data_IF_259786858297
#
_entry.id   IF_259786858297
#
_cell.length_a   1.000
_cell.length_b   1.000
_cell.length_c   1.000
_cell.angle_alpha   90.00
_cell.angle_beta   90.00
_cell.angle_gamma   90.00
#
_symmetry.space_group_name_H-M   'P 1'
#
loop_
_entity.id
_entity.type
_entity.pdbx_description
1 polymer ?
#
# COMPACT_ATOMS: atom_id res chain seq x y z
N UNK A 1 8.48 -10.74 26.71
CA UNK A 1 9.05 -10.17 26.70
C UNK A 1 8.68 -9.37 26.10
N UNK A 2 8.38 -9.55 26.03
CA UNK A 2 8.25 -8.58 26.04
C UNK A 2 8.97 -8.06 25.72
N UNK A 3 9.69 -7.90 26.09
CA UNK A 3 10.38 -6.93 26.18
C UNK A 3 11.61 -7.62 25.37
N UNK A 4 11.78 -7.70 24.88
CA UNK A 4 12.94 -8.03 24.32
C UNK A 4 12.48 -7.96 23.12
N UNK A 5 11.68 -7.86 22.87
CA UNK A 5 11.40 -6.98 21.83
C UNK A 5 11.78 -5.57 21.76
N UNK A 6 11.16 -4.90 22.41
CA UNK A 6 11.44 -4.03 22.51
C UNK A 6 12.89 -3.46 22.91
N UNK A 7 13.14 -4.56 22.58
CA UNK A 7 14.93 -4.62 22.67
C UNK A 7 15.43 -3.91 21.58
N UNK A 8 14.81 -3.89 20.36
CA UNK A 8 15.44 -3.44 19.15
C UNK A 8 15.23 -2.15 19.66
N UNK A 9 14.59 -1.61 20.16
CA UNK A 9 14.34 -0.26 19.87
C UNK A 9 15.45 0.58 20.41
N UNK A 10 16.31 0.27 21.44
CA UNK A 10 16.89 0.87 22.62
C UNK A 10 18.62 0.26 22.08
N UNK A 11 18.58 -0.24 20.44
CA UNK A 11 19.49 -0.60 20.56
C UNK A 11 20.23 0.20 19.83
N UNK A 12 20.12 1.57 19.37
CA UNK A 12 20.61 2.51 18.56
C UNK A 12 20.98 3.84 19.48
N UNK A 13 21.30 3.88 20.90
CA UNK A 13 21.75 5.32 21.48
C UNK A 13 22.76 5.79 20.66
N UNK A 14 21.56 7.11 19.96
CA UNK A 14 22.21 8.35 18.99
C UNK A 14 21.53 7.74 17.75
N UNK A 15 21.04 7.06 17.62
CA UNK A 15 20.48 6.45 15.99
C UNK A 15 19.38 6.90 16.02
N UNK A 16 19.01 7.59 14.55
CA UNK A 16 17.74 7.92 14.69
C UNK A 16 17.18 7.01 13.38
N UNK A 17 15.69 5.88 14.15
CA UNK A 17 15.60 5.14 12.88
C UNK A 17 13.79 5.71 12.71
N UNK A 18 13.54 6.42 11.50
CA UNK A 18 11.98 6.77 11.58
C UNK A 18 11.53 5.17 10.78
N UNK A 19 10.23 5.30 11.84
CA UNK A 19 8.93 3.95 11.14
C UNK A 19 8.74 3.78 10.19
N UNK A 20 8.95 5.07 9.06
CA UNK A 20 8.56 5.00 7.68
C UNK A 20 10.18 4.82 6.78
N UNK A 21 11.36 4.79 7.48
CA UNK A 21 12.97 3.85 7.15
C UNK A 21 12.33 2.64 6.67
N UNK A 22 12.53 2.62 4.68
CA UNK A 22 12.31 1.12 4.20
C UNK A 22 13.23 0.28 5.32
N UNK A 23 14.14 0.78 5.70
CA UNK A 23 14.86 -0.64 6.33
C UNK A 23 13.97 -0.90 7.55
N UNK A 24 13.18 -0.43 8.26
CA UNK A 24 12.59 -0.97 9.62
C UNK A 24 11.42 -1.65 9.29
N UNK A 25 11.52 -3.16 9.65
CA UNK A 25 10.65 -4.04 9.07
C UNK A 25 9.25 -3.71 9.60
N UNK A 26 8.03 -3.92 9.19
CA UNK A 26 6.72 -3.22 9.42
C UNK A 26 6.13 -4.66 10.86
N UNK A 27 5.76 -4.33 11.14
CA UNK A 27 4.82 -5.15 12.65
C UNK A 27 3.43 -5.26 12.62
N UNK A 28 2.75 -4.99 11.74
CA UNK A 28 1.56 -4.75 11.23
C UNK A 28 1.63 -4.83 9.82
N UNK A 29 0.09 -5.47 8.94
CA UNK A 29 -0.36 -4.78 7.64
C UNK A 29 -0.81 -3.65 7.96
N UNK A 30 -0.57 -2.80 6.58
CA UNK A 30 -1.18 -1.69 6.40
C UNK A 30 -0.94 -0.88 5.32
N UNK A 31 -2.12 -0.18 4.68
CA UNK A 31 -2.57 0.66 3.54
C UNK A 31 -2.50 1.59 3.74
N UNK A 32 -1.61 2.80 2.37
CA UNK A 32 -1.33 4.17 2.71
C UNK A 32 -2.06 4.97 1.77
N UNK A 33 -2.26 6.20 2.72
CA UNK A 33 -2.87 6.99 1.37
C UNK A 33 -2.17 7.11 0.39
N UNK A 34 -2.13 6.90 -0.76
CA UNK A 34 -1.52 7.60 -2.18
C UNK A 34 -1.11 8.51 -1.99
N UNK A 35 -0.02 9.43 -2.53
CA UNK A 35 0.58 10.08 -2.75
C UNK A 35 1.31 10.63 -4.28
N UNK A 36 0.89 10.94 -4.71
CA UNK A 36 0.07 13.05 -4.37
C UNK A 36 -1.59 12.23 -5.31
N UNK A 37 -2.50 12.60 -4.15
CA UNK A 37 -3.94 12.74 -4.21
C UNK A 37 -4.52 14.23 -4.24
N UNK A 38 -5.18 14.59 -5.24
CA UNK A 38 -5.72 14.11 -6.31
C UNK A 38 -3.95 13.84 -7.10
N UNK A 39 -4.15 12.99 -8.31
CA UNK A 39 -3.12 12.49 -8.67
C UNK A 39 -3.46 12.91 -10.45
N UNK A 40 -1.99 13.29 -11.05
CA UNK A 40 -1.62 13.60 -12.41
C UNK A 40 -0.63 13.53 -12.84
N UNK A 41 -0.02 12.56 -13.71
CA UNK A 41 -1.02 11.15 -14.15
C UNK A 41 -0.70 9.88 -13.43
N UNK A 42 0.25 9.82 -12.27
CA UNK A 42 -0.01 9.13 -11.34
C UNK A 42 0.74 9.38 -10.28
N UNK A 43 0.10 7.90 -9.55
CA UNK A 43 0.58 8.06 -7.86
C UNK A 43 1.18 6.93 -7.15
N UNK A 44 1.28 6.99 -6.48
CA UNK A 44 2.37 6.00 -5.41
C UNK A 44 1.15 5.50 -4.10
N UNK A 45 1.20 4.15 -4.26
CA UNK A 45 0.42 3.76 -3.07
C UNK A 45 1.55 2.70 -2.38
N UNK A 46 1.57 2.96 -0.49
CA UNK A 46 2.37 2.08 -0.28
C UNK A 46 1.50 1.04 0.85
N UNK A 47 2.42 0.27 0.98
CA UNK A 47 1.49 -0.83 2.10
C UNK A 47 2.66 -1.65 2.65
N UNK A 48 2.49 -2.15 3.46
CA UNK A 48 3.38 -2.99 4.63
C UNK A 48 2.47 -4.56 4.97
N UNK A 49 3.49 -5.23 4.96
CA UNK A 49 3.54 -6.81 4.97
C UNK A 49 4.24 -7.25 6.35
N UNK A 50 4.01 -7.48 7.33
CA UNK A 50 4.47 -8.02 8.62
C UNK A 50 5.03 -9.50 7.64
N UNK A 51 4.26 -10.21 7.54
CA UNK A 51 4.87 -11.69 7.29
C UNK A 51 4.48 -12.06 6.14
N UNK A 52 5.22 -13.23 5.30
CA UNK A 52 4.47 -13.55 4.42
C UNK A 52 3.54 -13.65 4.40
N UNK A 53 3.40 -13.24 2.76
CA UNK A 53 1.53 -13.26 3.32
C UNK A 53 1.13 -13.22 1.41
N UNK A 54 -0.17 -13.61 0.89
CA UNK A 54 -0.71 -13.52 -0.37
C UNK A 54 -1.24 -12.11 -0.47
N UNK A 55 -1.15 -11.54 -0.60
CA UNK A 55 -1.72 -9.64 -0.75
C UNK A 55 -1.90 -9.46 -2.34
N UNK A 56 -3.29 -9.08 -2.55
CA UNK A 56 -4.12 -8.25 -3.35
C UNK A 56 -4.51 -6.68 -3.02
N UNK A 57 -4.05 -6.16 -3.98
CA UNK A 57 -4.76 -4.56 -4.26
C UNK A 57 -5.14 -3.84 -5.44
N UNK A 58 -6.34 -4.27 -5.20
CA UNK A 58 -7.13 -4.01 -6.54
C UNK A 58 -7.73 -2.53 -6.40
N UNK A 59 -8.06 -1.78 -7.64
CA UNK A 59 -8.41 -0.61 -7.73
C UNK A 59 -10.22 -0.77 -8.34
N UNK A 60 -10.87 -0.26 -7.70
CA UNK A 60 -12.67 0.05 -8.25
C UNK A 60 -13.03 1.16 -8.55
N UNK A 61 -14.11 1.59 -9.41
CA UNK A 61 -14.57 2.65 -9.64
C UNK A 61 -16.20 2.59 -8.56
N UNK A 62 -16.74 4.08 -8.69
CA UNK A 62 -17.47 4.65 -7.52
C UNK A 62 -18.65 3.22 -7.37
N UNK A 63 -18.98 2.87 -8.71
CA UNK A 63 -20.12 0.91 -8.93
C UNK A 63 -19.61 0.50 -7.74
N UNK A 64 -18.58 0.46 -7.63
CA UNK A 64 -17.59 -1.19 -7.13
C UNK A 64 -17.35 -2.21 -7.91
N UNK A 65 -16.91 -1.62 -9.64
CA UNK A 65 -16.24 -2.37 -10.42
C UNK A 65 -15.03 -2.46 -10.09
N UNK A 66 -14.43 -3.79 -10.40
CA UNK A 66 -13.31 -3.71 -10.09
C UNK A 66 -12.48 -3.12 -11.73
N UNK A 67 -11.45 -2.55 -11.48
CA UNK A 67 -11.02 -1.74 -13.00
C UNK A 67 -9.49 -1.76 -13.04
N UNK A 68 -8.89 -2.52 -12.01
CA UNK A 68 -7.23 -3.12 -11.93
C UNK A 68 -7.28 -3.56 -10.97
N UNK A 69 -5.96 -5.04 -11.21
CA UNK A 69 -5.15 -5.50 -10.33
C UNK A 69 -3.49 -5.09 -10.11
N UNK A 70 -3.79 -4.13 -8.97
CA UNK A 70 -2.29 -3.76 -9.28
C UNK A 70 -1.22 -4.75 -8.77
N UNK A 71 -1.10 -5.58 -7.74
CA UNK A 71 -1.03 -7.16 -7.06
C UNK A 71 -1.83 -8.03 -6.30
N UNK A 72 -1.18 -9.09 -7.19
CA UNK A 72 -2.13 -9.84 -6.92
C UNK A 72 -1.20 -11.95 -6.51
N UNK A 73 -0.41 -12.10 -5.32
CA UNK A 73 0.59 -13.02 -5.37
C UNK A 73 1.55 -12.91 -4.06
N UNK A 74 2.03 -13.78 -3.52
CA UNK A 74 2.73 -14.09 -2.57
C UNK A 74 3.83 -12.80 -2.50
N UNK A 75 3.71 -12.29 -1.10
CA UNK A 75 4.90 -11.42 -1.05
C UNK A 75 5.42 -11.05 0.74
N UNK A 76 6.95 -11.19 0.72
CA UNK A 76 7.44 -11.35 1.31
C UNK A 76 7.60 -10.10 2.74
N UNK A 77 8.02 -10.16 3.77
CA UNK A 77 7.86 -9.22 5.00
C UNK A 77 8.39 -8.02 4.09
N UNK A 78 7.78 -6.81 4.22
CA UNK A 78 8.56 -5.45 3.82
C UNK A 78 7.44 -4.27 3.72
N UNK A 79 8.35 -3.42 3.23
CA UNK A 79 7.56 -1.86 2.73
C UNK A 79 7.41 -2.00 1.17
N UNK A 80 6.11 -2.11 0.59
CA UNK A 80 6.51 -1.69 -0.59
C UNK A 80 5.32 -0.57 -1.07
N UNK A 81 6.14 -0.17 -2.61
CA UNK A 81 5.53 0.97 -3.35
C UNK A 81 5.20 0.44 -4.51
N UNK A 82 4.22 0.84 -4.72
CA UNK A 82 3.62 0.88 -6.19
C UNK A 82 2.96 1.61 -6.86
N UNK A 83 3.47 2.12 -8.16
CA UNK A 83 3.28 2.76 -8.89
C UNK A 83 1.74 2.69 -10.27
N UNK A 84 0.87 3.25 -9.54
CA UNK A 84 -0.10 3.45 -10.65
C UNK A 84 -0.60 4.91 -11.82
N UNK A 85 -0.78 4.81 -13.22
CA UNK A 85 -0.81 5.64 -13.90
C UNK A 85 -2.61 5.76 -14.55
N UNK A 86 -3.94 5.28 -13.52
CA UNK A 86 -4.47 5.65 -14.20
C UNK A 86 -5.27 4.70 -15.36
N UNK A 87 -4.40 3.51 -15.29
CA UNK A 87 -5.03 2.76 -16.08
C UNK A 87 -5.53 1.46 -15.90
N UNK A 88 -6.50 0.80 -16.48
CA UNK A 88 -7.28 -0.15 -16.50
C UNK A 88 -6.29 -1.79 -16.89
N UNK A 89 -7.22 -2.75 -16.53
CA UNK A 89 -5.79 -3.82 -16.90
C UNK A 89 -5.58 -3.67 -18.09
N UNK A 90 -6.61 -3.38 -18.86
CA UNK A 90 -5.58 -3.20 -20.26
C UNK A 90 -4.79 -2.30 -21.11
N UNK A 91 -4.45 -1.53 -19.89
CA UNK A 91 -3.54 -0.35 -20.31
C UNK A 91 -4.46 0.70 -20.62
N UNK A 92 -5.94 0.93 -21.23
CA UNK A 92 -6.72 1.80 -21.53
C UNK A 92 -6.65 3.11 -19.83
N UNK A 93 -6.53 4.20 -20.69
CA UNK A 93 -6.70 5.48 -19.43
C UNK A 93 -8.01 5.39 -19.18
N UNK A 94 -8.48 5.18 -17.97
CA UNK A 94 -9.44 5.41 -16.88
C UNK A 94 -9.72 6.99 -16.85
N UNK A 95 -11.39 7.18 -16.48
CA UNK A 95 -11.58 8.72 -16.73
C UNK A 95 -11.25 9.36 -15.40
N UNK A 96 -11.39 10.61 -15.39
CA UNK A 96 -10.87 11.81 -13.96
C UNK A 96 -12.44 11.29 -12.97
N UNK A 97 -11.75 10.93 -11.83
CA UNK A 97 -12.83 10.96 -10.98
C UNK A 97 -12.86 10.09 -10.06
N UNK A 98 -13.05 9.69 -8.75
CA UNK A 98 -12.82 8.99 -7.87
C UNK A 98 -13.15 7.75 -7.77
N UNK A 99 -12.23 7.20 -7.52
CA UNK A 99 -12.32 5.68 -7.16
C UNK A 99 -11.37 5.19 -6.05
N UNK A 100 -11.56 3.94 -5.70
CA UNK A 100 -11.24 3.26 -4.50
C UNK A 100 -10.10 2.28 -4.71
N UNK A 101 -9.20 1.97 -4.12
CA UNK A 101 -8.29 0.69 -3.11
C UNK A 101 -8.24 -0.46 -2.82
N UNK A 102 -8.44 -1.17 -2.78
CA UNK A 102 -8.39 -1.61 -1.60
C UNK A 102 -7.32 -3.42 -1.25
N UNK A 103 -6.26 -3.00 -0.47
CA UNK A 103 -6.10 -4.41 0.06
C UNK A 103 -6.24 -5.29 0.76
N UNK A 104 -6.21 -6.59 0.54
CA UNK A 104 -6.48 -7.73 1.42
C UNK A 104 -5.33 -8.42 1.33
N UNK A 105 -5.24 -9.48 2.84
CA UNK A 105 -4.25 -9.90 3.07
C UNK A 105 -4.48 -11.13 4.26
N UNK A 106 -4.55 -12.29 4.32
CA UNK A 106 -4.94 -12.96 5.77
C UNK A 106 -6.41 -11.87 6.31
N UNK A 107 -6.08 -12.17 7.40
CA UNK A 107 -7.34 -11.47 7.74
C UNK A 107 -7.21 -9.74 7.58
N UNK A 108 -6.86 -8.91 7.05
CA UNK A 108 -6.51 -7.73 7.21
C UNK A 108 -7.32 -7.06 5.53
N UNK A 109 -7.98 -6.16 6.15
CA UNK A 109 -8.51 -5.70 4.61
C UNK A 109 -8.86 -4.11 5.11
N UNK A 110 -8.58 -3.76 3.93
CA UNK A 110 -8.58 -1.89 4.03
C UNK A 110 -8.77 -1.36 2.85
N UNK A 111 -9.83 -0.24 2.77
CA UNK A 111 -9.96 0.49 1.71
C UNK A 111 -9.92 1.90 1.92
N UNK A 112 -9.25 2.73 0.78
CA UNK A 112 -8.95 3.91 0.87
C UNK A 112 -9.28 4.40 -0.92
N UNK A 113 -9.32 6.02 -0.54
CA UNK A 113 -10.15 6.69 -1.85
C UNK A 113 -9.16 7.31 -2.46
N UNK A 114 -9.20 7.62 -3.82
CA UNK A 114 -8.27 8.21 -4.27
C UNK A 114 -8.74 9.38 -5.40
N UNK A 115 -8.22 9.92 -5.93
CA UNK A 115 -9.16 11.03 -7.12
C UNK A 115 -7.81 11.09 -8.49
N UNK A 116 -8.21 11.04 -9.43
CA UNK A 116 -7.55 11.12 -10.95
C UNK A 116 -7.65 12.57 -11.60
N UNK A 117 -7.08 13.08 -11.66
CA UNK A 117 -7.42 14.45 -12.37
C UNK A 117 -6.52 14.21 -14.07
N UNK A 118 -6.96 14.32 -14.86
CA UNK A 118 -6.59 14.88 -16.27
C UNK A 118 -6.67 16.05 -16.89
#
# INVERSE_FOLDING_TARGET
MPDEYNISVQLAVGAQVSLDDPKVMPFEFALHQNYPNPFNPETKIRFDVPEKSHVSVEIFNLMGQKVATLVNNTMDVGKYTITWGGLNDKGAPLPSGMYFYEMNSSDYHKIKKLVLVK
#
